data_IF_022088299431
#
_entry.id   IF_022088299431
#
_cell.length_a   1.000
_cell.length_b   1.000
_cell.length_c   1.000
_cell.angle_alpha   90.00
_cell.angle_beta   90.00
_cell.angle_gamma   90.00
#
_symmetry.space_group_name_H-M   'P 1'
#
loop_
_entity.id
_entity.type
_entity.pdbx_description
1 polymer ?
#
# COMPACT_ATOMS: atom_id res chain seq x y z
N UNK A 1 7.90 -6.99 -16.64
CA UNK A 1 8.33 -6.24 -15.36
C UNK A 1 7.91 -4.96 -15.41
N UNK A 2 6.66 -4.65 -14.38
CA UNK A 2 6.64 -3.32 -14.14
C UNK A 2 7.51 -2.46 -13.45
N UNK A 3 7.88 -1.35 -14.06
CA UNK A 3 9.01 -0.17 -12.95
C UNK A 3 7.90 1.21 -12.86
N UNK A 4 8.65 1.78 -12.12
CA UNK A 4 7.98 2.96 -11.84
C UNK A 4 7.80 4.17 -12.70
N UNK A 5 8.61 3.79 -13.71
CA UNK A 5 8.34 5.01 -15.10
C UNK A 5 7.04 4.08 -15.98
N UNK A 6 7.08 2.85 -15.96
CA UNK A 6 6.38 2.20 -16.72
C UNK A 6 4.88 2.62 -15.95
N UNK A 7 4.68 2.47 -14.99
CA UNK A 7 3.49 3.17 -14.30
C UNK A 7 2.97 4.39 -14.10
N UNK A 8 4.10 5.46 -13.99
CA UNK A 8 4.01 6.99 -14.21
C UNK A 8 3.43 6.92 -15.45
N UNK A 9 4.25 6.56 -16.96
CA UNK A 9 3.61 6.69 -17.98
C UNK A 9 1.82 5.87 -18.19
N UNK A 10 1.56 5.04 -16.96
CA UNK A 10 0.05 5.02 -17.32
C UNK A 10 -1.05 5.99 -16.36
N UNK A 11 -0.41 6.19 -15.42
CA UNK A 11 -0.96 7.60 -14.34
C UNK A 11 -0.88 8.52 -14.98
N UNK A 12 -0.04 8.97 -16.12
CA UNK A 12 0.10 10.13 -16.89
C UNK A 12 -1.36 10.11 -17.63
N UNK A 13 -1.94 9.04 -18.12
CA UNK A 13 -3.69 9.09 -19.03
C UNK A 13 -4.68 9.78 -17.96
N UNK A 14 -4.23 9.89 -16.54
CA UNK A 14 -5.68 10.16 -16.00
C UNK A 14 -5.20 11.24 -14.66
N UNK A 15 -3.89 11.04 -14.45
CA UNK A 15 -3.68 12.11 -12.98
C UNK A 15 -2.71 13.12 -13.59
N UNK A 16 -2.79 14.38 -12.91
CA UNK A 16 -2.09 15.54 -13.31
C UNK A 16 -0.77 15.07 -13.30
N UNK A 17 0.04 16.00 -13.88
CA UNK A 17 2.29 15.82 -13.52
C UNK A 17 2.49 15.71 -11.91
N UNK A 18 1.84 16.68 -11.26
CA UNK A 18 2.09 16.98 -9.79
C UNK A 18 1.74 16.25 -8.85
N UNK A 19 0.43 15.14 -9.26
CA UNK A 19 -0.15 14.08 -8.87
C UNK A 19 1.11 12.68 -9.27
N UNK A 20 1.10 12.51 -10.13
CA UNK A 20 2.21 11.77 -10.81
C UNK A 20 3.69 11.53 -9.95
N UNK A 21 4.20 13.23 -9.83
CA UNK A 21 5.45 13.07 -9.26
C UNK A 21 5.36 12.82 -7.87
N UNK A 22 4.03 12.90 -7.05
CA UNK A 22 3.92 12.63 -5.63
C UNK A 22 4.19 10.86 -5.57
N UNK A 23 3.67 10.25 -6.36
CA UNK A 23 3.58 8.49 -6.22
C UNK A 23 4.92 8.58 -6.53
N UNK A 24 5.79 9.14 -7.92
CA UNK A 24 7.40 8.59 -7.43
C UNK A 24 7.88 9.24 -6.04
N UNK A 25 7.55 10.09 -5.84
CA UNK A 25 8.21 10.77 -4.69
C UNK A 25 8.08 9.39 -3.25
N UNK A 26 6.76 9.07 -3.49
CA UNK A 26 6.45 8.19 -2.30
C UNK A 26 7.30 6.65 -2.82
N UNK A 27 7.56 6.20 -4.22
CA UNK A 27 7.77 5.20 -4.53
C UNK A 27 9.74 5.52 -4.24
N UNK A 28 10.11 5.85 -4.34
CA UNK A 28 12.07 6.36 -3.96
C UNK A 28 12.15 6.51 -2.70
N UNK A 29 10.84 7.05 -1.81
CA UNK A 29 11.04 6.93 -0.09
C UNK A 29 11.08 5.89 0.24
N UNK A 30 9.98 5.13 -0.30
CA UNK A 30 9.93 3.39 0.39
C UNK A 30 11.02 2.64 0.51
N UNK A 31 11.46 2.67 -1.18
CA UNK A 31 12.69 1.94 -2.10
C UNK A 31 13.84 2.38 -1.03
N UNK A 32 14.19 3.26 -0.56
CA UNK A 32 15.14 4.11 0.07
C UNK A 32 15.44 3.93 1.86
N UNK A 33 13.99 3.50 1.92
CA UNK A 33 13.38 2.91 3.94
C UNK A 33 13.50 1.33 3.33
N UNK A 34 14.12 0.92 2.42
CA UNK A 34 13.99 -0.79 2.57
C UNK A 34 15.12 -0.87 2.12
N UNK A 35 16.32 0.11 1.80
CA UNK A 35 17.40 -0.48 0.86
C UNK A 35 18.34 -1.89 1.76
N UNK A 36 18.68 -2.51 0.98
CA UNK A 36 19.55 -4.11 1.16
C UNK A 36 18.12 -4.73 1.36
N UNK A 37 16.65 -4.37 2.09
CA UNK A 37 16.14 -5.30 2.31
C UNK A 37 15.76 -6.30 0.79
N UNK A 38 15.28 -7.47 0.86
CA UNK A 38 15.18 -8.43 -0.06
C UNK A 38 13.55 -9.62 0.52
N UNK A 39 12.68 -9.53 -0.45
CA UNK A 39 11.58 -10.79 -0.19
C UNK A 39 12.24 -12.03 -0.11
N UNK A 40 11.42 -13.30 0.74
CA UNK A 40 11.86 -14.20 0.84
C UNK A 40 12.52 -15.03 -0.84
N UNK A 41 11.82 -14.33 -1.91
CA UNK A 41 12.09 -14.92 -3.41
C UNK A 41 12.94 -14.42 -4.07
N UNK A 42 13.95 -13.60 -3.07
CA UNK A 42 14.74 -12.63 -3.48
C UNK A 42 14.84 -11.44 -4.34
N UNK A 43 13.45 -11.17 -4.46
CA UNK A 43 13.32 -9.74 -5.26
C UNK A 43 13.10 -8.59 -4.32
N UNK A 44 13.80 -7.67 -4.94
CA UNK A 44 13.86 -6.27 -4.82
C UNK A 44 12.66 -6.29 -3.55
N UNK A 45 12.48 -5.50 -2.21
CA UNK A 45 11.43 -5.05 -1.63
C UNK A 45 10.11 -4.56 -2.39
N UNK A 46 10.43 -3.39 -2.91
CA UNK A 46 9.64 -2.20 -3.83
C UNK A 46 9.32 -2.99 -4.79
N UNK A 47 9.24 -4.32 -5.41
CA UNK A 47 8.87 -4.90 -6.35
C UNK A 47 7.13 -5.22 -5.75
N UNK A 48 6.88 -5.62 -4.87
CA UNK A 48 5.31 -5.95 -4.38
C UNK A 48 4.74 -4.49 -4.04
N UNK A 49 5.19 -3.34 -3.22
CA UNK A 49 4.25 -1.99 -3.28
C UNK A 49 3.59 -1.47 -5.06
N UNK A 50 5.12 -1.77 -5.98
CA UNK A 50 4.95 -1.48 -6.96
C UNK A 50 3.79 -2.22 -7.65
N UNK A 51 3.48 -3.69 -7.69
CA UNK A 51 3.03 -4.33 -8.13
C UNK A 51 1.01 -3.95 -7.72
N UNK A 52 1.34 -3.80 -6.62
CA UNK A 52 0.00 -2.83 -5.50
C UNK A 52 -0.55 -1.93 -6.41
N UNK A 53 0.40 -0.71 -6.04
CA UNK A 53 0.22 0.48 -7.33
C UNK A 53 -0.24 0.25 -8.45
N UNK A 54 0.33 -1.00 -8.88
CA UNK A 54 -0.21 -1.25 -10.57
C UNK A 54 -1.51 -1.58 -10.26
N UNK A 55 -2.02 -2.54 -9.12
CA UNK A 55 -3.78 -2.88 -9.48
C UNK A 55 -4.57 -1.96 -9.31
N UNK A 56 -4.10 -0.53 -8.53
CA UNK A 56 -5.01 0.51 -8.29
C UNK A 56 -5.25 1.52 -9.19
N UNK A 57 -3.86 1.30 -10.26
CA UNK A 57 -3.74 2.15 -11.19
C UNK A 57 -4.18 1.27 -12.46
N UNK A 58 -5.45 0.23 -12.33
CA UNK A 58 -5.85 -0.24 -13.29
C UNK A 58 -7.30 0.13 -13.14
N UNK A 59 -7.72 0.27 -11.76
CA UNK A 59 -8.90 0.87 -11.57
C UNK A 59 -8.77 1.91 -11.04
N UNK A 60 -7.75 3.16 -11.81
CA UNK A 60 -7.86 4.41 -11.88
C UNK A 60 -7.86 5.33 -10.74
N UNK A 61 -6.88 4.50 -9.45
CA UNK A 61 -7.52 5.13 -8.23
C UNK A 61 -6.60 6.37 -8.08
N UNK A 62 -7.06 7.25 -7.05
CA UNK A 62 -6.22 8.56 -6.82
C UNK A 62 -4.80 8.50 -6.44
N UNK A 63 -4.20 9.55 -6.44
CA UNK A 63 -2.78 9.54 -6.35
C UNK A 63 -2.41 9.47 -4.79
N UNK A 64 -3.68 9.83 -3.82
CA UNK A 64 -3.25 9.25 -2.24
C UNK A 64 -3.23 7.75 -2.51
N UNK A 65 -4.32 7.11 -2.50
CA UNK A 65 -4.17 5.60 -2.62
C UNK A 65 -2.73 5.13 -2.64
N UNK A 66 -2.61 5.41 -4.32
CA UNK A 66 -1.29 4.79 -5.30
C UNK A 66 0.17 5.30 -4.08
N UNK A 67 -0.05 6.32 -3.46
CA UNK A 67 1.14 6.64 -2.53
C UNK A 67 0.89 5.98 -1.44
N UNK A 68 -0.26 5.78 -0.58
CA UNK A 68 -0.65 4.83 0.97
C UNK A 68 0.23 3.35 0.15
N UNK A 69 -0.26 2.86 -1.00
CA UNK A 69 -0.12 1.53 -1.75
C UNK A 69 2.06 1.65 -1.28
N UNK A 70 2.04 2.27 -1.61
CA UNK A 70 4.20 2.41 -1.97
C UNK A 70 4.50 2.58 -0.21
N UNK A 71 3.73 2.95 0.75
CA UNK A 71 4.39 3.36 2.17
C UNK A 71 3.77 2.31 2.84
N UNK A 72 2.47 1.43 2.19
CA UNK A 72 1.96 0.68 3.57
C UNK A 72 2.81 -0.08 4.45
N UNK A 73 3.48 -0.87 3.94
CA UNK A 73 5.07 -1.57 4.40
C UNK A 73 5.87 -0.69 5.56
N UNK A 74 6.13 0.73 4.84
CA UNK A 74 7.35 1.10 5.86
C UNK A 74 7.15 1.04 6.86
N UNK A 75 5.92 1.71 7.70
CA UNK A 75 5.67 1.52 9.06
C UNK A 75 6.33 0.48 9.64
N UNK A 76 5.46 -0.90 9.41
CA UNK A 76 5.91 -1.94 10.18
C UNK A 76 7.35 -2.44 9.66
N UNK A 77 7.65 -2.77 8.75
CA UNK A 77 8.86 -2.97 8.33
C UNK A 77 10.16 -1.56 8.55
N UNK A 78 9.98 -0.76 8.62
CA UNK A 78 11.46 0.40 8.89
C UNK A 78 10.93 0.59 10.37
N UNK A 79 10.25 0.85 11.10
CA UNK A 79 9.73 2.13 12.49
C UNK A 79 9.74 3.08 12.19
N UNK A 80 9.42 3.59 10.57
CA UNK A 80 8.56 4.74 10.31
C UNK A 80 7.62 5.10 11.07
N UNK A 81 7.40 6.40 11.36
CA UNK A 81 6.22 6.50 12.35
C UNK A 81 5.10 7.54 11.62
N UNK A 82 3.92 7.06 11.48
CA UNK A 82 2.56 7.95 10.69
C UNK A 82 3.28 9.27 11.18
N UNK A 83 3.61 10.44 11.77
CA UNK A 83 3.95 11.49 11.82
C UNK A 83 5.38 11.63 11.13
N UNK A 84 5.77 10.56 11.08
CA UNK A 84 6.88 11.40 9.73
C UNK A 84 6.29 10.99 8.55
N UNK A 85 5.78 10.65 8.14
CA UNK A 85 4.81 10.09 6.77
C UNK A 85 3.99 11.21 6.47
N UNK A 86 3.29 11.86 7.72
CA UNK A 86 2.46 12.79 7.75
C UNK A 86 3.04 13.88 7.10
N UNK A 87 4.70 14.39 7.99
CA UNK A 87 5.10 15.64 7.71
C UNK A 87 6.21 15.51 6.30
N UNK A 88 6.12 14.25 5.64
CA UNK A 88 6.71 14.06 4.23
C UNK A 88 5.47 13.91 3.24
N UNK A 89 4.12 13.13 3.37
CA UNK A 89 3.61 13.60 2.59
C UNK A 89 1.95 13.13 2.64
N UNK A 90 1.53 14.76 4.39
CA UNK A 90 0.34 15.04 4.54
C UNK A 90 -0.14 14.05 4.87
N UNK A 91 -1.53 14.51 5.67
CA UNK A 91 -1.93 13.86 7.22
C UNK A 91 -2.93 12.70 6.23
N UNK A 92 -3.46 13.29 4.85
CA UNK A 92 -4.43 11.86 3.90
C UNK A 92 -3.85 11.29 3.90
N UNK A 93 -2.52 10.82 3.59
CA UNK A 93 -1.65 9.90 2.87
C UNK A 93 -1.69 8.86 4.22
N UNK A 94 -0.93 9.84 4.99
CA UNK A 94 -0.53 9.29 7.13
C UNK A 94 -1.78 8.36 7.19
N UNK A 95 -3.18 8.81 7.02
CA UNK A 95 -4.31 8.47 7.20
C UNK A 95 -4.91 7.24 7.01
N UNK A 96 -4.71 7.06 5.55
CA UNK A 96 -4.77 6.01 4.89
C UNK A 96 -3.30 4.97 4.73
N UNK A 97 -1.98 5.41 5.03
CA UNK A 97 -0.93 4.19 5.70
C UNK A 97 -0.97 3.19 6.93
N UNK A 98 -2.05 4.45 7.75
CA UNK A 98 -1.86 3.72 9.13
C UNK A 98 -3.21 2.83 8.93
N UNK A 99 -4.45 3.62 8.74
CA UNK A 99 -5.33 2.27 8.27
C UNK A 99 -5.28 1.14 7.92
N UNK A 100 -4.24 0.83 6.65
CA UNK A 100 -3.98 0.13 5.92
C UNK A 100 -3.03 -0.88 6.87
N UNK A 101 -2.27 -0.33 7.76
CA UNK A 101 -1.53 -0.60 8.63
C UNK A 101 -2.18 -1.51 9.88
N UNK A 102 -3.18 -0.97 10.18
CA UNK A 102 -4.25 -1.05 11.35
C UNK A 102 -5.10 -2.66 10.73
N UNK A 103 -5.50 -2.79 9.54
CA UNK A 103 -6.05 -3.80 9.34
C UNK A 103 -5.10 -5.07 8.76
N UNK A 104 -3.77 -5.11 8.69
CA UNK A 104 -3.45 -5.69 8.46
C UNK A 104 -2.41 -6.54 10.21
N UNK A 105 -3.14 -6.20 11.17
CA UNK A 105 -2.56 -6.38 12.47
C UNK A 105 -4.37 -7.41 12.72
N UNK A 106 -4.96 -7.32 11.60
CA UNK A 106 -6.53 -7.89 12.43
C UNK A 106 -6.18 -9.28 12.00
N UNK A 107 -6.74 -10.91 13.03
CA UNK A 107 -5.81 -11.65 12.81
C UNK A 107 -7.21 -12.67 12.44
N UNK A 108 -7.47 -13.17 11.09
CA UNK A 108 -9.19 -13.72 10.73
C UNK A 108 -8.61 -14.84 10.86
N UNK A 109 -8.76 -15.46 12.58
CA UNK A 109 -8.76 -16.74 13.26
C UNK A 109 -9.91 -16.91 12.89
N UNK A 110 -10.62 -18.40 13.35
CA UNK A 110 -11.86 -19.08 13.11
C UNK A 110 -12.97 -19.01 14.24
N UNK A 111 -12.22 -18.61 15.53
CA UNK A 111 -12.55 -18.01 16.89
C UNK A 111 -14.22 -16.74 16.55
N UNK A 112 -15.51 -17.14 17.14
CA UNK A 112 -16.13 -15.99 16.63
C UNK A 112 -16.23 -14.75 17.47
N UNK A 113 -15.06 -14.79 18.37
CA UNK A 113 -14.99 -13.43 19.42
C UNK A 113 -14.14 -12.98 18.22
N UNK A 114 -13.16 -13.31 17.64
CA UNK A 114 -12.12 -12.74 17.16
C UNK A 114 -12.86 -11.90 15.90
N UNK A 115 -13.42 -13.12 15.52
CA UNK A 115 -13.73 -12.64 14.15
C UNK A 115 -14.77 -11.34 14.18
N UNK A 116 -15.65 -11.16 15.30
CA UNK A 116 -16.38 -10.00 15.40
C UNK A 116 -15.90 -9.08 16.06
N UNK A 117 -14.50 -8.66 16.45
CA UNK A 117 -14.12 -7.65 16.38
C UNK A 117 -13.13 -7.41 15.99
N UNK A 118 -12.65 -8.02 14.67
CA UNK A 118 -12.01 -7.72 13.14
C UNK A 118 -13.10 -7.27 12.34
N UNK A 119 -14.24 -7.56 12.58
CA UNK A 119 -15.26 -6.78 11.83
C UNK A 119 -15.70 -5.22 12.28
N UNK A 120 -15.50 -5.36 13.67
CA UNK A 120 -15.71 -4.27 13.79
C UNK A 120 -14.80 -3.31 13.85
N UNK A 121 -13.22 -3.78 14.05
CA UNK A 121 -12.66 -2.51 13.67
C UNK A 121 -11.88 -2.89 12.44
N UNK A 122 -12.53 -3.40 10.86
CA UNK A 122 -13.07 -2.94 9.82
C UNK A 122 -13.79 -2.41 9.57
N UNK A 123 -14.98 -2.39 10.15
CA UNK A 123 -16.53 -1.42 9.65
C UNK A 123 -15.12 0.35 10.14
N UNK A 124 -15.02 -0.40 11.76
CA UNK A 124 -14.48 1.35 11.63
C UNK A 124 -13.43 1.90 10.67
N UNK A 125 -13.05 1.24 10.12
CA UNK A 125 -11.40 1.48 9.15
C UNK A 125 -12.50 2.11 7.98
N UNK A 126 -13.29 1.04 7.72
CA UNK A 126 -14.15 1.70 6.46
C UNK A 126 -14.75 3.03 6.58
N UNK A 127 -15.53 3.06 7.91
CA UNK A 127 -15.57 4.60 8.16
C UNK A 127 -15.19 6.22 7.63
N UNK A 128 -13.66 5.72 8.55
CA UNK A 128 -12.92 6.66 8.14
C UNK A 128 -13.04 6.78 6.58
N UNK A 129 -12.28 5.92 5.86
CA UNK A 129 -12.15 6.05 4.35
C UNK A 129 -11.81 4.75 3.56
N UNK A 130 -12.76 4.48 2.91
CA UNK A 130 -13.51 3.37 1.83
C UNK A 130 -11.57 2.75 1.36
N UNK A 131 -11.14 3.72 1.30
CA UNK A 131 -10.02 3.55 -0.08
C UNK A 131 -8.66 2.28 1.13
N UNK A 132 -8.74 3.26 2.02
CA UNK A 132 -8.18 1.90 2.99
C UNK A 132 -7.94 0.11 2.85
N UNK A 133 -9.55 -0.04 1.86
CA UNK A 133 -9.92 -1.45 2.21
C UNK A 133 -9.47 -1.44 0.58
N UNK A 134 -9.61 -0.83 0.04
CA UNK A 134 -9.21 -1.10 -1.53
C UNK A 134 -7.57 -1.46 -2.11
N UNK A 135 -7.29 -0.71 -0.97
CA UNK A 135 -5.59 -0.72 -1.08
C UNK A 135 -5.39 -2.23 -0.51
N UNK A 136 -5.84 -2.42 0.78
CA UNK A 136 -5.69 -3.74 1.51
C UNK A 136 -6.13 -4.97 0.42
N UNK A 137 -7.31 -4.60 -0.65
CA UNK A 137 -7.55 -5.80 -0.99
C UNK A 137 -6.40 -5.82 -2.38
N UNK A 138 -6.05 -4.84 -2.87
CA UNK A 138 -5.04 -4.90 -3.72
C UNK A 138 -3.72 -5.63 -3.50
N UNK A 139 -3.46 -5.19 -2.04
CA UNK A 139 -2.26 -5.71 -1.91
C UNK A 139 -2.41 -7.41 -1.62
N UNK A 140 -3.59 -7.55 -1.30
CA UNK A 140 -3.96 -9.17 -1.18
C UNK A 140 -4.01 -9.81 -2.04
N UNK A 141 -4.48 -9.33 -3.48
CA UNK A 141 -4.57 -9.63 -4.39
C UNK A 141 -3.22 -10.41 -5.18
N UNK A 142 -2.12 -9.34 -5.40
CA UNK A 142 -0.70 -8.99 -5.59
C UNK A 142 -0.36 -10.43 -4.50
N UNK A 143 -0.51 -10.65 -3.49
CA UNK A 143 0.29 -11.96 -2.52
C UNK A 143 -0.28 -13.23 -2.75
N UNK A 144 -1.52 -12.77 -3.62
CA UNK A 144 -2.03 -14.48 -4.17
C UNK A 144 -1.60 -14.75 -5.32
N UNK A 145 -1.86 -13.64 -6.00
CA UNK A 145 -1.13 -14.12 -7.60
C UNK A 145 0.54 -14.29 -7.44
N UNK A 146 0.87 -13.71 -6.18
CA UNK A 146 2.40 -14.28 -6.27
C UNK A 146 2.15 -15.33 -6.05
N UNK A 147 1.55 -15.89 -4.61
CA UNK A 147 1.79 -17.24 -4.81
C UNK A 147 1.41 -18.17 -5.30
N UNK A 148 0.64 -18.22 -6.17
CA UNK A 148 0.09 -19.16 -7.59
C UNK A 148 0.98 -19.27 -8.37
N UNK A 149 1.72 -18.44 -8.67
CA UNK A 149 2.80 -18.40 -9.77
C UNK A 149 4.31 -18.96 -9.54
N UNK A 150 4.44 -18.62 -7.68
CA UNK A 150 5.42 -19.51 -7.35
C UNK A 150 5.51 -21.02 -7.14
N UNK A 151 4.90 -22.11 -7.12
CA UNK A 151 4.58 -23.05 -7.12
C UNK A 151 4.75 -24.04 -8.20
#
# INVERSE_FOLDING_TARGET
>A
MDTIDTLASKLSTYLEPAQVNLVRRAYYFAAQAHDGQTRRSGEPYVTHPLAVAGILQDMHMDHQSLMAAMLHDTIEDTGMTREAIARQFGEAVANLVDGVSKLNKLNFSTQAEVQAENFQKMALAMAKDIRVILVKLADRLDRKSTRLNSS
#
